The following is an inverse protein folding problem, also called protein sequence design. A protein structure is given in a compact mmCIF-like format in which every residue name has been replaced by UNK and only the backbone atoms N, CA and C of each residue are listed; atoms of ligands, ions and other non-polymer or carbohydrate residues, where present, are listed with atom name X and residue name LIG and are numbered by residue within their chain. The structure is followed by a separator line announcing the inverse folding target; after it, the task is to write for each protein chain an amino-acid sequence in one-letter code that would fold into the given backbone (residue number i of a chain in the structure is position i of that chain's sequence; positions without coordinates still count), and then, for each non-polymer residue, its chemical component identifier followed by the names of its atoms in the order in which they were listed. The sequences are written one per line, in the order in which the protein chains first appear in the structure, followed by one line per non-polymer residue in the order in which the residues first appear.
data_IF_392784668659
#
_entry.id   IF_392784668659
#
_cell.length_a   1.000
_cell.length_b   1.000
_cell.length_c   1.000
_cell.angle_alpha   90.00
_cell.angle_beta   90.00
_cell.angle_gamma   90.00
#
_symmetry.space_group_name_H-M   'P 1'
#
loop_
_entity.id
_entity.type
_entity.pdbx_description
1 polymer ?
#
# COMPACT_ATOMS: atom_id res chain seq x y z
N UNK A 1 38.93 24.87 -14.26
CA UNK A 1 38.04 24.21 -14.36
C UNK A 1 37.43 23.23 -12.90
N UNK A 2 36.49 22.97 -13.37
CA UNK A 2 35.59 22.62 -11.71
C UNK A 2 35.03 21.00 -11.58
N UNK A 3 35.45 20.74 -10.18
CA UNK A 3 34.72 19.62 -9.79
C UNK A 3 34.19 19.81 -7.89
N UNK A 4 33.03 20.50 -8.30
CA UNK A 4 32.22 20.89 -7.08
C UNK A 4 30.66 20.68 -7.59
N UNK A 5 30.35 19.50 -7.68
CA UNK A 5 28.86 19.34 -8.02
C UNK A 5 28.54 17.84 -7.65
N UNK A 6 27.61 17.40 -7.31
CA UNK A 6 26.94 15.72 -6.70
C UNK A 6 27.48 15.39 -5.42
N UNK A 7 27.30 15.96 -4.39
CA UNK A 7 26.66 15.88 -3.53
C UNK A 7 25.39 15.61 -3.55
N UNK A 8 24.95 14.98 -4.36
CA UNK A 8 23.11 14.62 -4.22
C UNK A 8 22.57 14.49 -2.91
N UNK A 9 21.52 15.70 -2.34
CA UNK A 9 21.06 15.72 -1.20
C UNK A 9 20.04 14.64 -1.26
N UNK A 10 20.28 13.66 -0.53
CA UNK A 10 19.19 12.47 0.08
C UNK A 10 18.48 13.48 1.15
N UNK A 11 17.37 14.40 0.70
CA UNK A 11 16.97 14.98 1.20
C UNK A 11 15.77 13.47 2.07
N UNK A 12 15.50 13.27 3.58
CA UNK A 12 14.69 12.31 3.69
C UNK A 12 13.56 12.01 3.03
N UNK A 13 12.85 11.11 2.34
CA UNK A 13 11.48 11.07 1.63
C UNK A 13 10.73 11.97 3.11
N UNK A 14 9.84 12.83 2.69
CA UNK A 14 8.79 12.73 3.30
C UNK A 14 8.18 12.18 3.50
N UNK A 15 7.15 11.59 5.02
CA UNK A 15 6.06 11.23 4.83
C UNK A 15 4.97 11.58 4.37
N UNK A 16 4.04 11.22 3.48
CA UNK A 16 3.19 11.80 2.89
C UNK A 16 2.20 12.26 3.57
N UNK A 17 2.10 11.77 4.50
CA UNK A 17 1.20 12.85 6.39
C UNK A 17 2.02 14.63 5.87
N UNK A 18 3.15 14.41 6.27
CA UNK A 18 4.26 15.53 6.24
C UNK A 18 3.83 16.06 4.96
N UNK A 19 3.59 15.71 3.73
CA UNK A 19 3.31 16.25 2.51
C UNK A 19 2.04 16.60 2.54
N UNK A 20 1.21 16.10 2.96
CA UNK A 20 -0.53 16.66 2.70
C UNK A 20 -0.58 17.74 3.75
N UNK A 21 0.00 17.82 5.06
CA UNK A 21 -0.28 18.34 5.66
C UNK A 21 0.46 20.30 5.44
N UNK A 22 1.50 20.17 4.61
CA UNK A 22 2.56 21.22 3.95
C UNK A 22 1.44 21.58 2.65
N UNK A 23 1.01 20.84 1.94
CA UNK A 23 -0.35 21.11 0.96
C UNK A 23 -1.23 21.77 1.46
N UNK A 24 -2.16 21.40 2.54
CA UNK A 24 -2.61 22.06 3.25
C UNK A 24 -2.42 23.69 3.76
N UNK A 25 -1.54 23.58 4.68
CA UNK A 25 -1.19 24.79 5.06
C UNK A 25 -0.87 25.75 3.64
N UNK A 26 -0.19 25.18 2.55
CA UNK A 26 -0.20 26.09 1.54
C UNK A 26 -1.54 26.79 1.09
N UNK A 27 -2.40 25.65 1.28
CA UNK A 27 -3.80 26.31 0.67
C UNK A 27 -4.43 27.11 1.64
N UNK A 28 -4.21 27.09 2.46
CA UNK A 28 -4.42 28.25 3.72
C UNK A 28 -3.89 29.78 3.62
N UNK A 29 -2.46 29.80 3.87
CA UNK A 29 -1.37 30.29 3.52
C UNK A 29 -1.89 31.41 2.27
N UNK A 30 -2.31 30.71 0.91
CA UNK A 30 -2.30 31.27 -0.62
C UNK A 30 -3.46 31.37 -0.66
N UNK A 31 -4.50 31.01 -0.34
CA UNK A 31 -6.32 31.53 -0.51
C UNK A 31 -7.10 32.21 0.68
N UNK A 32 -5.96 32.02 1.63
CA UNK A 32 -7.30 32.29 2.79
C UNK A 32 -8.08 31.98 3.49
N UNK A 33 -8.67 30.86 2.84
CA UNK A 33 -9.57 29.68 3.51
C UNK A 33 -8.95 29.05 4.33
N UNK A 34 -10.19 28.78 5.56
CA UNK A 34 -9.71 28.28 6.85
C UNK A 34 -10.25 26.77 6.38
N UNK A 35 -9.66 25.55 7.35
CA UNK A 35 -9.90 24.18 6.75
C UNK A 35 -11.24 24.04 6.65
N UNK A 36 -11.99 24.63 7.39
CA UNK A 36 -13.78 24.53 7.72
C UNK A 36 -14.25 24.75 6.42
N UNK A 37 -13.38 25.68 5.50
CA UNK A 37 -14.04 26.41 4.17
C UNK A 37 -13.35 25.55 3.37
N UNK A 38 -12.32 25.02 3.20
CA UNK A 38 -11.91 23.60 2.49
C UNK A 38 -12.98 22.63 2.37
N UNK A 39 -13.24 22.17 3.35
CA UNK A 39 -13.74 20.86 3.60
C UNK A 39 -14.64 21.29 3.13
N UNK A 40 -15.76 22.52 3.87
CA UNK A 40 -17.29 22.53 2.81
C UNK A 40 -17.15 22.54 1.42
N UNK A 41 -16.18 23.34 1.12
CA UNK A 41 -16.41 23.43 -0.66
C UNK A 41 -15.61 22.31 -1.23
N UNK A 42 -15.31 21.16 -0.46
CA UNK A 42 -14.39 19.83 -0.78
C UNK A 42 -15.58 18.81 -0.95
N UNK A 43 -16.94 19.02 -0.39
CA UNK A 43 -18.07 18.33 0.32
C UNK A 43 -17.47 17.61 1.05
N UNK A 44 -16.77 17.33 1.80
CA UNK A 44 -15.92 17.20 3.11
C UNK A 44 -16.67 17.10 4.38
N UNK A 45 -16.54 16.33 5.64
CA UNK A 45 -17.00 16.75 6.75
C UNK A 45 -15.60 17.95 7.33
N UNK A 46 -16.33 18.91 8.10
CA UNK A 46 -15.45 19.86 8.92
C UNK A 46 -14.31 19.00 9.35
N UNK A 47 -14.91 17.91 10.45
CA UNK A 47 -13.83 17.25 11.41
C UNK A 47 -13.19 16.47 10.91
N UNK A 48 -13.32 15.90 9.53
CA UNK A 48 -11.98 15.25 8.64
C UNK A 48 -11.09 15.95 8.49
N UNK A 49 -10.81 17.17 8.02
CA UNK A 49 -9.84 18.25 7.82
C UNK A 49 -9.11 18.31 9.71
N UNK A 50 -9.92 19.46 10.10
CA UNK A 50 -9.35 19.57 11.49
C UNK A 50 -8.59 18.29 12.45
N UNK A 51 -9.53 16.89 12.45
CA UNK A 51 -8.56 15.58 13.07
C UNK A 51 -7.65 15.75 12.13
N UNK A 52 -7.53 15.53 10.85
CA UNK A 52 -6.18 15.20 9.82
C UNK A 52 -5.16 16.82 10.36
N UNK A 53 -5.23 17.71 9.98
CA UNK A 53 -4.38 18.88 10.32
C UNK A 53 -3.88 18.61 12.49
N UNK A 54 -4.73 18.79 13.15
CA UNK A 54 -4.59 18.80 14.51
C UNK A 54 -3.89 17.69 15.14
N UNK A 55 -2.56 16.95 14.34
CA UNK A 55 -1.80 15.89 15.12
C UNK A 55 -2.22 15.32 15.77
N UNK A 56 -3.78 14.57 15.58
CA UNK A 56 -4.09 12.86 16.53
C UNK A 56 -2.78 11.69 15.87
N UNK A 57 -2.17 11.07 17.33
CA UNK A 57 -0.98 10.07 17.06
C UNK A 57 -1.90 9.08 16.15
N UNK A 58 -2.78 9.14 15.68
CA UNK A 58 -3.85 8.02 14.48
C UNK A 58 -2.64 7.93 12.88
N UNK A 59 -1.78 8.91 12.94
CA UNK A 59 -0.75 8.82 11.83
C UNK A 59 -1.47 8.44 10.06
N UNK A 60 -2.68 8.86 10.44
CA UNK A 60 -3.74 8.16 8.96
C UNK A 60 -3.52 9.64 8.25
N UNK A 61 -3.57 9.13 6.51
CA UNK A 61 -3.36 10.10 5.30
C UNK A 61 -4.61 10.28 4.84
N UNK A 62 -5.00 12.07 4.02
CA UNK A 62 -6.01 11.70 3.54
C UNK A 62 -6.25 10.76 2.69
N UNK A 63 -7.65 10.12 1.94
CA UNK A 63 -7.83 8.89 1.28
C UNK A 63 -7.75 9.96 -0.23
N UNK A 64 -6.84 9.01 -1.38
CA UNK A 64 -7.04 9.88 -2.68
C UNK A 64 -8.13 10.57 -3.30
N UNK A 65 -9.39 10.11 -3.24
CA UNK A 65 -11.14 10.94 -3.10
C UNK A 65 -10.58 12.31 -2.50
N UNK A 66 -10.65 12.16 -0.94
CA UNK A 66 -10.33 13.35 -0.60
C UNK A 66 -9.11 14.29 -1.00
N UNK A 67 -8.58 13.90 -1.19
CA UNK A 67 -7.35 15.05 -1.78
C UNK A 67 -7.94 15.56 -3.10
N UNK A 68 -8.56 14.28 -3.96
CA UNK A 68 -8.85 14.89 -5.66
C UNK A 68 -10.24 16.10 -5.03
N UNK A 69 -11.21 15.65 -4.68
CA UNK A 69 -12.29 17.04 -4.14
C UNK A 69 -11.21 18.05 -3.56
N UNK A 70 -10.30 17.86 -2.50
CA UNK A 70 -9.75 19.40 -2.02
C UNK A 70 -9.18 19.75 -3.02
N UNK A 71 -8.37 18.81 -4.21
CA UNK A 71 -7.78 19.96 -5.79
C UNK A 71 -9.05 20.07 -6.25
N UNK A 72 -9.88 19.53 -6.33
CA UNK A 72 -10.93 20.54 -7.67
C UNK A 72 -11.57 21.74 -7.12
N UNK A 73 -12.01 21.72 -5.54
CA UNK A 73 -12.54 22.87 -4.77
C UNK A 73 -11.90 24.14 -4.63
N UNK A 74 -10.15 23.73 -4.48
CA UNK A 74 -9.27 24.82 -4.10
C UNK A 74 -8.73 25.48 -5.54
N UNK A 75 -8.42 24.48 -6.61
CA UNK A 75 -7.79 24.46 -8.03
C UNK A 75 -6.59 24.07 -7.35
N UNK A 76 -6.13 24.29 -6.40
CA UNK A 76 -4.42 23.92 -6.27
C UNK A 76 -3.91 22.52 -6.31
N UNK A 77 -3.13 21.80 -7.26
CA UNK A 77 -2.76 20.85 -7.27
C UNK A 77 -2.16 19.71 -6.22
N UNK A 78 -2.62 19.14 -5.99
CA UNK A 78 -1.90 18.03 -4.65
C UNK A 78 -0.59 18.19 -5.41
N UNK A 79 0.44 18.08 -4.16
CA UNK A 79 1.84 17.82 -4.08
C UNK A 79 2.23 17.23 -5.08
N UNK A 80 3.09 16.83 -5.78
CA UNK A 80 3.47 15.81 -7.35
C UNK A 80 3.34 15.08 -7.55
N UNK A 81 1.49 14.74 -7.93
CA UNK A 81 0.89 13.41 -8.57
C UNK A 81 1.88 13.48 -10.21
N UNK A 82 3.57 13.34 -10.13
CA UNK A 82 3.80 13.07 -11.11
C UNK A 82 3.61 11.47 -11.12
N UNK A 83 3.40 10.88 -10.05
CA UNK A 83 2.86 9.57 -10.78
C UNK A 83 1.49 9.63 -11.19
N UNK A 84 1.59 9.85 -11.97
CA UNK A 84 0.06 9.71 -12.77
C UNK A 84 0.23 7.76 -12.75
N UNK A 85 -1.04 7.57 -12.09
CA UNK A 85 -1.30 6.05 -12.13
C UNK A 85 -0.58 5.63 -13.40
N UNK A 86 0.34 5.01 -13.60
CA UNK A 86 1.19 4.17 -15.17
C UNK A 86 0.00 3.79 -14.89
N UNK A 87 -0.31 3.73 -17.03
CA UNK A 87 -1.45 2.69 -17.10
C UNK A 87 -0.43 1.22 -16.37
N UNK A 88 -0.42 0.69 -15.72
CA UNK A 88 0.08 -0.24 -15.42
C UNK A 88 -0.92 -1.06 -15.59
N UNK A 89 -0.93 -1.67 -16.88
CA UNK A 89 -1.56 -2.77 -17.16
C UNK A 89 -1.88 -3.67 -16.14
N UNK A 90 -3.04 -4.08 -15.51
CA UNK A 90 -3.14 -5.43 -14.55
C UNK A 90 -2.71 -6.12 -14.61
N UNK A 91 -1.05 -6.62 -13.92
CA UNK A 91 -0.47 -7.50 -14.12
C UNK A 91 -1.11 -8.97 -13.97
N UNK A 92 -0.84 -10.54 -14.53
CA UNK A 92 -1.30 -11.40 -13.47
C UNK A 92 -1.43 -11.15 -12.59
N UNK A 93 -2.36 -11.68 -11.99
CA UNK A 93 -3.03 -11.60 -9.98
C UNK A 93 -1.47 -12.35 -9.88
N UNK A 94 -0.96 -11.56 -8.63
CA UNK A 94 0.41 -12.08 -7.70
C UNK A 94 0.27 -13.17 -6.82
N UNK A 95 -0.81 -13.84 -6.38
CA UNK A 95 -0.98 -14.86 -6.09
C UNK A 95 -2.50 -15.52 -6.13
N UNK A 96 -2.75 -16.80 -6.16
CA UNK A 96 -3.94 -17.40 -5.95
C UNK A 96 -4.05 -18.02 -4.36
N UNK A 97 -5.06 -18.36 -3.70
CA UNK A 97 -5.88 -18.76 -2.77
C UNK A 97 -5.27 -20.42 -3.26
N UNK A 98 -4.16 -21.18 -1.82
CA UNK A 98 -3.54 -22.32 -1.88
C UNK A 98 -4.74 -23.35 -1.69
N UNK A 99 -4.86 -24.36 -2.75
CA UNK A 99 -5.99 -25.11 -2.19
C UNK A 99 -4.85 -26.68 -2.10
N UNK A 100 -5.47 -27.11 -0.60
CA UNK A 100 -4.57 -28.44 -0.41
C UNK A 100 -5.49 -29.40 -1.29
N UNK A 101 -3.74 -30.30 -1.49
CA UNK A 101 -4.20 -31.66 -2.25
C UNK A 101 -4.12 -32.70 -0.72
N UNK A 102 -5.21 -33.21 -0.72
CA UNK A 102 -5.83 -34.23 0.26
C UNK A 102 -5.09 -35.76 -0.11
N UNK A 103 -4.23 -35.78 -1.21
CA UNK A 103 -3.70 -36.90 -1.45
C UNK A 103 -2.03 -37.24 -0.79
N UNK A 104 -1.55 -35.50 -0.91
CA UNK A 104 -0.10 -35.44 -0.71
C UNK A 104 0.34 -35.93 1.18
N UNK A 105 1.70 -36.46 1.24
CA UNK A 105 1.40 -36.94 2.52
C UNK A 105 2.73 -36.23 2.99
N UNK A 106 3.12 -34.80 2.23
CA UNK A 106 3.89 -34.08 2.72
C UNK A 106 3.86 -33.39 4.25
N UNK A 107 5.20 -33.45 5.00
CA UNK A 107 4.57 -33.25 6.37
C UNK A 107 4.70 -31.09 6.21
N UNK A 108 5.09 -30.95 5.38
CA UNK A 108 4.77 -29.52 5.18
C UNK A 108 3.41 -29.02 5.10
N UNK A 109 2.87 -30.02 4.03
CA UNK A 109 1.08 -29.78 3.93
C UNK A 109 0.16 -30.08 5.11
N UNK A 110 0.78 -30.94 6.17
CA UNK A 110 0.05 -30.84 7.11
C UNK A 110 -0.04 -29.78 8.18
N UNK A 111 1.63 -29.20 8.01
CA UNK A 111 1.79 -28.19 9.15
C UNK A 111 0.83 -27.17 8.70
N UNK A 112 0.92 -26.79 6.93
CA UNK A 112 0.43 -25.57 6.93
C UNK A 112 -1.29 -25.82 7.27
N UNK A 113 -1.84 -26.88 6.64
CA UNK A 113 -3.45 -27.26 7.41
C UNK A 113 -3.65 -27.03 8.76
N UNK A 114 -2.81 -27.56 9.73
CA UNK A 114 -3.01 -27.51 10.88
C UNK A 114 -2.62 -25.77 11.64
N UNK A 115 -1.75 -24.72 10.94
CA UNK A 115 -2.10 -23.82 10.73
C UNK A 115 -3.25 -22.82 10.25
N UNK A 116 -3.77 -23.22 9.34
CA UNK A 116 -5.20 -22.70 8.57
C UNK A 116 -6.15 -22.91 9.43
N UNK A 117 -6.01 -24.16 10.28
CA UNK A 117 -7.15 -24.75 11.26
C UNK A 117 -7.43 -23.76 12.46
N UNK A 118 -6.43 -23.61 12.86
CA UNK A 118 -6.12 -22.96 14.14
C UNK A 118 -6.75 -21.27 13.88
N UNK A 119 -6.81 -20.51 12.94
CA UNK A 119 -8.02 -19.51 13.25
C UNK A 119 -8.65 -19.37 11.70
N UNK A 120 -9.96 -18.55 11.53
CA UNK A 120 -10.55 -18.28 10.44
C UNK A 120 -9.60 -16.98 9.89
N UNK A 121 -9.26 -15.94 10.57
CA UNK A 121 -8.18 -15.07 10.10
C UNK A 121 -6.84 -15.22 9.37
N UNK A 122 -6.91 -17.04 9.27
CA UNK A 122 -5.44 -17.20 8.55
C UNK A 122 -5.62 -17.68 7.30
N UNK A 123 -4.95 -17.53 5.91
CA UNK A 123 -5.09 -17.74 4.32
C UNK A 123 -4.10 -17.93 4.12
N UNK A 124 -4.16 -18.81 3.23
CA UNK A 124 -2.92 -19.39 2.43
C UNK A 124 -2.99 -19.32 1.05
N UNK A 125 -1.76 -18.86 0.54
CA UNK A 125 -1.79 -18.05 -0.79
C UNK A 125 -0.46 -18.81 -1.56
N UNK A 126 -0.84 -19.17 -2.84
CA UNK A 126 0.56 -19.33 -3.81
C UNK A 126 1.04 -18.20 -4.64
N UNK A 127 2.20 -18.07 -4.20
CA UNK A 127 2.60 -16.65 -5.10
C UNK A 127 2.72 -17.25 -6.40
N UNK A 128 2.44 -15.78 -7.31
CA UNK A 128 2.53 -16.33 -8.87
C UNK A 128 3.41 -15.50 -9.31
N UNK A 129 4.35 -14.27 -8.74
CA UNK A 129 4.89 -13.46 -8.86
C UNK A 129 6.18 -13.19 -7.96
N UNK A 130 7.52 -13.10 -8.60
CA UNK A 130 8.66 -12.45 -7.47
C UNK A 130 8.49 -11.45 -6.91
N UNK A 131 7.44 -10.77 -6.78
CA UNK A 131 7.41 -9.57 -6.53
C UNK A 131 7.83 -9.45 -4.69
N UNK A 132 7.90 -10.14 -3.92
CA UNK A 132 8.12 -10.44 -2.34
C UNK A 132 9.72 -11.30 -2.68
N UNK A 133 10.64 -11.36 -3.67
CA UNK A 133 11.93 -12.16 -3.94
C UNK A 133 12.92 -11.97 -2.79
N UNK A 134 13.28 -10.28 -2.21
CA UNK A 134 13.97 -9.80 -1.76
C UNK A 134 13.24 -9.99 -0.26
N UNK A 135 12.41 -10.27 -0.19
CA UNK A 135 11.75 -10.63 1.21
C UNK A 135 11.53 -12.27 1.52
N UNK A 136 12.47 -12.98 0.42
CA UNK A 136 12.64 -14.17 1.10
C UNK A 136 11.05 -15.16 0.42
N UNK A 137 10.28 -14.36 -0.15
CA UNK A 137 9.30 -15.23 -0.85
C UNK A 137 9.69 -15.21 -2.70
N UNK A 138 9.49 -16.33 -2.75
CA UNK A 138 9.30 -16.33 -4.13
C UNK A 138 8.14 -16.98 -5.44
N UNK A 139 8.28 -16.80 -6.16
CA UNK A 139 7.46 -17.62 -7.39
C UNK A 139 7.24 -18.95 -7.09
N UNK A 140 5.75 -19.76 -6.40
CA UNK A 140 5.60 -20.75 -5.86
C UNK A 140 5.28 -21.31 -5.08
N UNK A 141 6.35 -20.01 -3.90
CA UNK A 141 6.17 -20.31 -2.47
C UNK A 141 4.85 -20.25 -2.10
N UNK A 142 4.23 -20.58 -0.96
CA UNK A 142 2.66 -21.01 -0.18
C UNK A 142 2.94 -19.83 1.09
N UNK A 143 2.19 -18.79 0.92
CA UNK A 143 2.38 -17.82 2.30
C UNK A 143 1.30 -17.79 3.35
N UNK A 144 1.58 -17.66 4.19
CA UNK A 144 0.28 -17.08 5.32
C UNK A 144 0.02 -15.91 5.88
N UNK A 145 -1.35 -15.73 5.34
CA UNK A 145 -1.74 -14.14 5.24
C UNK A 145 -2.56 -14.36 6.87
N UNK A 146 -2.56 -13.63 7.77
CA UNK A 146 -3.47 -13.39 8.83
C UNK A 146 -3.75 -11.63 8.57
N UNK A 147 -5.32 -12.16 8.35
CA UNK A 147 -5.95 -10.99 8.53
C UNK A 147 -6.21 -9.36 10.10
N UNK A 148 -5.97 -10.70 11.05
CA UNK A 148 -6.23 -9.85 12.17
C UNK A 148 -4.71 -9.35 12.87
N UNK A 149 -3.77 -9.44 12.02
CA UNK A 149 -2.25 -9.45 12.51
C UNK A 149 -2.23 -7.80 12.37
N UNK A 150 -1.71 -7.01 13.30
CA UNK A 150 -1.49 -5.31 12.65
C UNK A 150 -0.12 -4.65 11.82
N UNK A 151 -0.85 -4.34 10.89
CA UNK A 151 0.68 -4.15 9.61
C UNK A 151 1.23 -3.16 10.52
N UNK A 152 3.02 -3.52 10.18
CA UNK A 152 4.20 -2.42 10.31
C UNK A 152 4.88 -2.01 9.56
N UNK A 153 5.77 -1.13 9.27
CA UNK A 153 6.19 -0.97 8.08
C UNK A 153 7.73 -1.65 8.23
N UNK A 154 7.83 -2.39 7.67
CA UNK A 154 8.58 -3.94 7.83
C UNK A 154 8.02 -4.87 7.04
N UNK A 155 7.06 -5.53 6.79
CA UNK A 155 5.94 -6.35 6.63
C UNK A 155 5.75 -6.17 5.15
N UNK A 156 5.81 -7.99 4.60
CA UNK A 156 4.75 -8.40 3.83
C UNK A 156 3.75 -8.24 3.90
N UNK A 157 2.91 -7.67 2.89
CA UNK A 157 1.00 -7.76 3.07
C UNK A 157 0.90 -8.41 1.93
N UNK A 158 -0.48 -8.85 2.04
CA UNK A 158 -1.62 -8.89 0.95
C UNK A 158 -2.53 -7.67 0.98
N UNK A 159 -2.47 -7.06 -0.22
CA UNK A 159 -3.62 -5.90 -0.23
C UNK A 159 -4.50 -6.29 -1.69
N UNK A 160 -5.52 -5.55 -1.77
CA UNK A 160 -6.17 -5.49 -3.21
C UNK A 160 -6.14 -4.32 -3.28
N UNK A 161 -5.79 -4.02 -4.63
CA UNK A 161 -5.88 -2.83 -5.51
C UNK A 161 -7.25 -2.58 -6.83
N UNK A 162 -7.68 -1.54 -6.22
CA UNK A 162 -9.21 -1.53 -6.82
C UNK A 162 -8.96 -0.32 -8.38
N UNK A 163 -9.56 -1.20 -9.57
CA UNK A 163 -9.81 0.03 -10.16
C UNK A 163 -11.26 0.48 -11.02
N UNK A 164 -11.77 1.38 -10.25
CA UNK A 164 -12.87 1.75 -10.07
C UNK A 164 -13.66 2.12 -11.20
N UNK A 165 -12.57 2.21 -12.60
CA UNK A 165 -13.68 2.84 -14.05
C UNK A 165 -13.80 1.22 -14.19
N UNK A 166 -12.80 0.19 -13.82
CA UNK A 166 -13.23 -1.05 -14.63
C UNK A 166 -13.99 -1.94 -13.61
N UNK A 167 -14.46 -1.92 -12.36
CA UNK A 167 -15.00 -2.84 -11.49
C UNK A 167 -14.17 -3.73 -10.94
N UNK A 168 -12.41 -3.86 -11.36
CA UNK A 168 -11.80 -5.04 -11.68
C UNK A 168 -11.18 -4.67 -9.60
N UNK A 169 -10.33 -5.72 -9.01
CA UNK A 169 -9.94 -6.10 -8.07
C UNK A 169 -8.78 -6.82 -8.26
N UNK A 170 -7.35 -6.32 -8.22
CA UNK A 170 -6.66 -7.63 -8.29
C UNK A 170 -5.61 -7.82 -6.55
N UNK A 171 -5.80 -8.67 -6.59
CA UNK A 171 -4.59 -9.13 -5.29
C UNK A 171 -3.26 -9.01 -5.53
N UNK A 172 -2.27 -8.25 -4.68
CA UNK A 172 -0.90 -7.79 -5.17
C UNK A 172 -0.34 -8.30 -3.83
N UNK A 173 0.91 -8.46 -3.56
CA UNK A 173 1.63 -9.01 -2.60
C UNK A 173 3.03 -7.86 -2.30
N UNK A 174 3.00 -7.18 -1.61
CA UNK A 174 4.12 -6.22 -1.58
C UNK A 174 4.78 -6.13 -0.15
N UNK A 175 5.72 -5.16 0.25
CA UNK A 175 6.77 -4.44 1.33
C UNK A 175 5.54 -3.39 1.73
N UNK A 176 5.06 -3.53 3.08
CA UNK A 176 4.76 -1.48 3.62
C UNK A 176 5.93 -1.38 4.14
N UNK A 177 5.80 0.03 3.66
CA UNK A 177 6.59 1.10 3.97
C UNK A 177 5.80 2.58 4.10
N UNK A 178 5.18 2.66 5.28
CA UNK A 178 4.13 3.69 5.57
C UNK A 178 4.13 4.90 4.76
N UNK A 179 2.98 5.10 3.92
CA UNK A 179 1.97 4.80 3.36
C UNK A 179 1.68 4.27 2.30
N UNK A 180 3.09 3.33 1.93
CA UNK A 180 3.19 3.16 0.57
C UNK A 180 3.27 1.11 0.30
N UNK A 181 3.21 0.53 -0.67
CA UNK A 181 3.48 -0.65 -1.07
C UNK A 181 4.34 -0.41 -2.01
N UNK A 182 5.45 -1.64 -1.99
CA UNK A 182 6.46 -1.30 -2.14
C UNK A 182 7.11 -2.96 -2.68
N UNK A 183 7.31 -3.11 -4.35
CA UNK A 183 7.76 -4.63 -4.79
C UNK A 183 9.11 -4.52 -4.29
N UNK A 184 9.70 -5.69 -3.61
CA UNK A 184 10.68 -6.40 -3.14
C UNK A 184 11.46 -7.45 -3.97
N UNK A 185 11.90 -6.98 -5.24
CA UNK A 185 12.65 -7.67 -6.10
C UNK A 185 14.10 -8.19 -5.67
N UNK A 186 14.74 -9.09 -5.64
CA UNK A 186 16.23 -9.54 -5.76
C UNK A 186 16.96 -9.19 -6.43
N UNK A 187 16.50 -8.90 -7.83
CA UNK A 187 16.95 -8.89 -8.95
C UNK A 187 15.91 -7.64 -9.48
N UNK A 188 16.25 -6.70 -10.60
CA UNK A 188 15.88 -5.62 -11.58
C UNK A 188 15.02 -4.30 -10.67
N UNK A 189 14.48 -3.53 -11.51
CA UNK A 189 14.29 -2.23 -10.55
C UNK A 189 12.81 -2.54 -10.44
N UNK A 190 12.79 -2.03 -8.99
CA UNK A 190 11.18 -2.10 -8.22
C UNK A 190 10.25 -1.24 -9.21
N UNK A 191 9.11 -1.87 -9.18
CA UNK A 191 7.81 -0.90 -9.65
C UNK A 191 7.50 -0.20 -9.13
N UNK A 192 6.76 0.79 -9.56
CA UNK A 192 5.96 2.22 -8.91
C UNK A 192 5.52 2.01 -7.88
N UNK A 193 5.77 2.65 -6.93
CA UNK A 193 4.91 2.71 -5.33
C UNK A 193 3.33 2.64 -5.38
N UNK A 194 2.56 1.63 -4.98
CA UNK A 194 0.84 1.98 -4.46
C UNK A 194 0.95 2.51 -3.40
N UNK A 195 0.06 4.04 -3.26
CA UNK A 195 -0.18 4.46 -1.65
C UNK A 195 -1.64 3.85 -1.40
N UNK A 196 -0.92 3.07 0.09
CA UNK A 196 -2.85 3.06 0.29
C UNK A 196 -3.19 3.88 0.96
N UNK A 197 -4.36 4.09 0.74
CA UNK A 197 -5.46 4.96 0.83
C UNK A 197 -6.77 4.69 1.11
N UNK A 198 -7.08 3.56 1.66
CA UNK A 198 -7.65 2.57 1.93
C UNK A 198 -9.31 2.94 1.31
N UNK A 199 -8.62 3.13 -0.07
CA UNK A 199 -9.58 3.15 -1.00
C UNK A 199 -9.59 2.30 -2.39
N UNK A 200 -8.44 2.87 -2.94
CA UNK A 200 -7.99 2.22 -3.98
C UNK A 200 -6.88 0.96 -3.88
N UNK A 201 -6.11 1.63 -2.71
CA UNK A 201 -5.17 -0.36 -2.69
C UNK A 201 -5.81 -0.51 -1.02
N UNK A 202 -6.22 -1.43 -0.56
CA UNK A 202 -6.66 -1.80 0.96
C UNK A 202 -5.66 -3.00 1.24
N UNK A 203 -4.90 -2.95 2.42
CA UNK A 203 -3.91 -4.13 2.61
C UNK A 203 -5.39 -5.01 3.74
N UNK A 204 -5.38 -6.29 3.39
CA UNK A 204 -6.57 -6.86 4.27
C UNK A 204 -5.50 -7.93 5.09
N UNK A 205 -4.78 -8.37 4.81
CA UNK A 205 -3.68 -8.96 5.66
C UNK A 205 -1.97 -9.09 5.64
N UNK A 206 -1.10 -9.67 6.97
CA UNK A 206 0.13 -9.70 7.13
C UNK A 206 1.05 -10.37 6.77
N UNK A 207 1.56 -10.96 5.71
CA UNK A 207 2.08 -12.23 5.62
C UNK A 207 3.06 -12.59 6.49
N UNK A 208 2.52 -13.61 7.57
CA UNK A 208 3.64 -14.17 8.89
C UNK A 208 4.52 -15.03 8.85
N UNK A 209 4.17 -15.72 7.43
CA UNK A 209 5.21 -16.96 7.35
C UNK A 209 5.28 -17.31 6.03
N UNK A 210 5.91 -18.28 5.37
CA UNK A 210 5.53 -19.20 4.58
C UNK A 210 6.53 -20.53 4.32
N UNK A 211 6.24 -21.25 3.17
CA UNK A 211 7.29 -22.33 2.36
C UNK A 211 7.32 -22.71 1.37
N UNK A 212 8.30 -23.07 0.51
CA UNK A 212 8.84 -23.58 -0.49
C UNK A 212 7.82 -25.33 -0.20
N UNK A 213 7.18 -25.65 -0.97
CA UNK A 213 6.47 -27.32 -1.15
C UNK A 213 8.03 -27.74 -2.47
N UNK A 214 8.29 -28.58 -2.13
CA UNK A 214 9.10 -29.46 -2.69
C UNK A 214 7.69 -30.59 -3.90
N UNK A 215 7.83 -29.82 -4.89
CA UNK A 215 7.23 -31.18 -6.10
C UNK A 215 7.63 -32.69 -5.99
#
# INVERSE_FOLDING_TARGET
MNVLEMAGLIAPMSDLRAQQLAWLDNIISSSGLTLTDIARRAGLNPSTLSRFHANDDSGHTLTSRSVKKIEDATGVPAYEQRIRPSMAFFSEEEGEPYIFNDKAQDIMIHALRAVADRSKAVELWTLKTTALSAAGFDRGDVVVVDRDEKVRPGDAVCALKFDHRRGISETVFRVYRTPYLLTALADGQPGLPDIVDNENVVIKGVVVGGCRLRG
#
